data_IF_669427186142
#
_entry.id   IF_669427186142
#
_cell.length_a   1.000
_cell.length_b   1.000
_cell.length_c   1.000
_cell.angle_alpha   90.00
_cell.angle_beta   90.00
_cell.angle_gamma   90.00
#
_symmetry.space_group_name_H-M   'P 1'
#
loop_
_entity.id
_entity.type
_entity.pdbx_description
1 polymer ?
2 water ?
#
# COMPACT_ATOMS: atom_id res chain seq x y z
N UNK A 6 10.71 -5.65 11.10
CA UNK A 6 10.64 -5.17 9.69
C UNK A 6 9.41 -4.30 9.47
N UNK A 7 8.49 -4.32 10.44
CA UNK A 7 7.30 -3.50 10.33
C UNK A 7 7.67 -2.03 10.35
N UNK A 8 8.60 -1.68 11.22
CA UNK A 8 9.05 -0.30 11.32
C UNK A 8 9.86 0.09 10.08
N UNK A 9 10.74 -0.81 9.63
CA UNK A 9 11.56 -0.52 8.45
C UNK A 9 10.69 -0.31 7.21
N UNK A 10 9.57 -1.03 7.16
CA UNK A 10 8.66 -0.93 6.03
C UNK A 10 8.10 0.48 5.88
N UNK A 11 7.81 1.14 7.00
CA UNK A 11 7.25 2.49 6.94
C UNK A 11 8.26 3.49 6.38
N UNK A 12 9.54 3.24 6.64
CA UNK A 12 10.61 4.13 6.21
C UNK A 12 11.05 4.02 4.75
N UNK A 13 10.52 3.05 4.01
CA UNK A 13 10.94 2.92 2.63
C UNK A 13 9.83 3.16 1.62
N UNK A 14 10.24 3.45 0.39
CA UNK A 14 9.33 3.68 -0.71
C UNK A 14 8.74 2.30 -0.99
N UNK A 15 7.42 2.20 -1.02
CA UNK A 15 6.77 0.91 -1.25
C UNK A 15 6.83 0.41 -2.69
N UNK A 16 7.43 1.20 -3.57
CA UNK A 16 7.53 0.78 -4.96
C UNK A 16 8.26 -0.56 -5.04
N UNK A 17 7.66 -1.50 -5.77
CA UNK A 17 8.25 -2.81 -5.93
C UNK A 17 7.65 -3.90 -5.05
N UNK A 18 6.93 -3.51 -4.01
CA UNK A 18 6.33 -4.49 -3.10
C UNK A 18 4.91 -4.89 -3.50
N UNK A 19 4.51 -6.09 -3.09
CA UNK A 19 3.16 -6.58 -3.36
C UNK A 19 2.30 -6.19 -2.16
N UNK A 20 1.13 -5.63 -2.42
CA UNK A 20 0.22 -5.22 -1.37
C UNK A 20 -1.21 -5.60 -1.74
N UNK A 21 -2.08 -5.67 -0.74
CA UNK A 21 -3.49 -5.97 -0.98
C UNK A 21 -4.34 -5.15 -0.03
N UNK A 22 -5.35 -4.47 -0.58
CA UNK A 22 -6.23 -3.67 0.26
C UNK A 22 -7.14 -4.62 1.02
N UNK A 23 -7.03 -4.64 2.34
CA UNK A 23 -7.85 -5.53 3.14
C UNK A 23 -8.96 -4.81 3.90
N UNK A 24 -8.90 -3.48 3.91
CA UNK A 24 -9.92 -2.69 4.60
C UNK A 24 -9.99 -1.30 3.98
N UNK A 25 -11.20 -0.85 3.67
CA UNK A 25 -11.40 0.46 3.08
C UNK A 25 -12.85 0.92 3.20
N UNK A 26 -13.07 2.24 3.29
CA UNK A 26 -14.43 2.78 3.40
C UNK A 26 -15.19 2.54 2.09
N UNK A 27 -14.43 2.32 1.02
CA UNK A 27 -14.98 2.05 -0.30
C UNK A 27 -14.83 0.55 -0.53
N UNK A 28 -15.91 -0.20 -0.36
CA UNK A 28 -15.86 -1.65 -0.52
C UNK A 28 -15.29 -2.06 -1.87
N UNK A 29 -15.51 -1.23 -2.88
CA UNK A 29 -15.02 -1.51 -4.22
C UNK A 29 -13.52 -1.76 -4.24
N UNK A 30 -12.79 -1.13 -3.33
CA UNK A 30 -11.34 -1.26 -3.28
C UNK A 30 -10.81 -2.46 -2.51
N UNK A 31 -11.63 -3.05 -1.65
CA UNK A 31 -11.17 -4.19 -0.86
C UNK A 31 -10.84 -5.34 -1.79
N UNK A 32 -9.65 -5.90 -1.63
CA UNK A 32 -9.25 -7.00 -2.48
C UNK A 32 -8.29 -6.57 -3.57
N UNK A 33 -8.20 -5.27 -3.83
CA UNK A 33 -7.27 -4.78 -4.85
C UNK A 33 -5.91 -5.29 -4.41
N UNK A 34 -5.26 -6.04 -5.28
CA UNK A 34 -3.98 -6.65 -4.96
C UNK A 34 -3.02 -6.59 -6.14
N UNK A 35 -1.75 -6.32 -5.85
CA UNK A 35 -0.77 -6.24 -6.92
C UNK A 35 0.52 -5.57 -6.49
N UNK A 36 1.33 -5.22 -7.49
CA UNK A 36 2.62 -4.58 -7.25
C UNK A 36 2.52 -3.07 -7.26
N UNK A 37 3.09 -2.43 -6.25
CA UNK A 37 3.08 -0.97 -6.18
C UNK A 37 4.07 -0.46 -7.22
N UNK A 38 3.58 0.28 -8.20
CA UNK A 38 4.46 0.81 -9.24
C UNK A 38 4.77 2.27 -9.01
N UNK A 39 4.03 2.91 -8.12
CA UNK A 39 4.26 4.30 -7.77
C UNK A 39 3.60 4.64 -6.44
N UNK A 40 4.21 5.58 -5.73
CA UNK A 40 3.70 6.03 -4.46
C UNK A 40 3.73 7.55 -4.44
N UNK A 41 2.59 8.16 -4.11
CA UNK A 41 2.50 9.61 -4.03
C UNK A 41 2.25 9.93 -2.57
N UNK A 42 2.16 11.21 -2.24
CA UNK A 42 1.93 11.59 -0.86
C UNK A 42 0.67 10.93 -0.31
N UNK A 43 -0.40 10.91 -1.10
CA UNK A 43 -1.67 10.35 -0.64
C UNK A 43 -2.18 9.06 -1.28
N UNK A 44 -1.49 8.55 -2.31
CA UNK A 44 -1.94 7.33 -2.98
C UNK A 44 -0.86 6.29 -3.28
N UNK A 45 -1.34 5.13 -3.72
CA UNK A 45 -0.51 4.01 -4.13
C UNK A 45 -1.04 3.60 -5.50
N UNK A 46 -0.16 3.54 -6.49
CA UNK A 46 -0.56 3.10 -7.82
C UNK A 46 -0.18 1.63 -7.84
N UNK A 47 -1.19 0.76 -7.91
CA UNK A 47 -1.00 -0.68 -7.88
C UNK A 47 -1.29 -1.39 -9.19
N UNK A 48 -0.34 -2.19 -9.64
CA UNK A 48 -0.47 -2.97 -10.87
C UNK A 48 -1.12 -4.31 -10.49
N UNK A 49 -2.38 -4.51 -10.88
CA UNK A 49 -3.08 -5.75 -10.54
C UNK A 49 -3.22 -6.64 -11.77
N UNK A 50 -3.76 -7.85 -11.58
CA UNK A 50 -3.94 -8.76 -12.70
C UNK A 50 -4.98 -8.18 -13.65
N UNK A 51 -5.84 -7.32 -13.11
CA UNK A 51 -6.89 -6.69 -13.90
C UNK A 51 -6.48 -5.33 -14.47
N UNK A 52 -5.34 -4.81 -14.03
CA UNK A 52 -4.87 -3.52 -14.52
C UNK A 52 -4.44 -2.57 -13.41
N UNK A 53 -4.00 -1.37 -13.79
CA UNK A 53 -3.56 -0.36 -12.83
C UNK A 53 -4.69 0.22 -11.98
N UNK A 54 -4.46 0.30 -10.68
CA UNK A 54 -5.45 0.86 -9.76
C UNK A 54 -4.80 1.85 -8.82
N UNK A 55 -5.46 2.98 -8.60
CA UNK A 55 -4.95 3.99 -7.69
C UNK A 55 -5.83 3.91 -6.46
N UNK A 56 -5.22 3.73 -5.30
CA UNK A 56 -5.96 3.64 -4.05
C UNK A 56 -5.41 4.63 -3.04
N UNK A 57 -6.29 5.37 -2.38
CA UNK A 57 -5.87 6.33 -1.37
C UNK A 57 -5.29 5.57 -0.18
N UNK A 58 -4.38 6.22 0.55
CA UNK A 58 -3.74 5.62 1.71
C UNK A 58 -4.57 5.82 2.98
N UNK A 59 -4.93 7.07 3.24
CA UNK A 59 -5.70 7.42 4.43
C UNK A 59 -7.00 6.63 4.59
N UNK A 60 -7.16 5.96 5.73
CA UNK A 60 -8.37 5.21 6.00
C UNK A 60 -8.42 3.80 5.45
N UNK A 61 -7.34 3.40 4.79
CA UNK A 61 -7.24 2.07 4.22
C UNK A 61 -6.24 1.25 5.03
N UNK A 62 -6.37 -0.07 4.95
CA UNK A 62 -5.43 -0.96 5.62
C UNK A 62 -4.89 -1.86 4.52
N UNK A 63 -3.58 -2.08 4.53
CA UNK A 63 -2.94 -2.90 3.52
C UNK A 63 -2.22 -4.10 4.08
N UNK A 64 -2.32 -5.21 3.36
CA UNK A 64 -1.61 -6.43 3.71
C UNK A 64 -0.38 -6.24 2.83
N UNK A 65 0.81 -6.37 3.40
CA UNK A 65 2.03 -6.17 2.63
C UNK A 65 2.97 -7.36 2.77
N UNK A 66 3.53 -7.79 1.65
CA UNK A 66 4.49 -8.90 1.64
C UNK A 66 5.86 -8.24 1.66
N UNK A 67 6.55 -8.35 2.79
CA UNK A 67 7.86 -7.71 2.94
C UNK A 67 8.85 -8.51 3.78
N UNK A 68 10.05 -8.69 3.24
CA UNK A 68 11.12 -9.41 3.92
C UNK A 68 10.69 -10.75 4.52
N UNK A 69 10.01 -11.57 3.71
CA UNK A 69 9.56 -12.87 4.16
C UNK A 69 8.43 -12.86 5.17
N UNK A 70 7.90 -11.67 5.45
CA UNK A 70 6.81 -11.50 6.41
C UNK A 70 5.58 -10.91 5.72
N UNK A 71 4.41 -11.15 6.30
CA UNK A 71 3.17 -10.62 5.76
C UNK A 71 2.58 -9.78 6.87
N UNK A 72 2.46 -8.48 6.61
CA UNK A 72 1.97 -7.54 7.61
C UNK A 72 0.75 -6.73 7.23
N UNK A 73 0.02 -6.28 8.24
CA UNK A 73 -1.16 -5.45 8.04
C UNK A 73 -0.70 -4.04 8.43
N UNK A 74 -0.79 -3.10 7.49
CA UNK A 74 -0.34 -1.73 7.74
C UNK A 74 -1.45 -0.70 7.50
N UNK A 75 -1.67 0.17 8.47
CA UNK A 75 -2.68 1.20 8.31
C UNK A 75 -2.14 2.30 7.39
N UNK A 76 -2.94 2.68 6.40
CA UNK A 76 -2.55 3.71 5.46
C UNK A 76 -2.12 5.02 6.10
N UNK A 77 -2.69 5.33 7.26
CA UNK A 77 -2.33 6.54 7.97
C UNK A 77 -0.84 6.61 8.26
N UNK A 78 -0.22 5.45 8.47
CA UNK A 78 1.20 5.40 8.77
C UNK A 78 2.09 5.80 7.60
N UNK A 79 1.58 5.66 6.38
CA UNK A 79 2.38 6.00 5.21
C UNK A 79 1.79 7.13 4.39
N UNK A 80 0.84 7.85 4.97
CA UNK A 80 0.18 8.95 4.28
C UNK A 80 1.05 10.20 4.21
N UNK A 81 2.30 10.02 3.77
CA UNK A 81 3.28 11.10 3.64
C UNK A 81 4.12 10.78 2.41
N UNK A 82 4.79 11.78 1.83
CA UNK A 82 5.64 11.53 0.68
C UNK A 82 6.69 10.52 1.16
N UNK A 83 6.97 9.47 0.37
CA UNK A 83 7.97 8.51 0.82
C UNK A 83 9.32 9.11 1.23
N UNK A 84 9.78 10.12 0.49
CA UNK A 84 11.05 10.75 0.80
C UNK A 84 11.03 11.42 2.17
N UNK A 85 9.83 11.65 2.70
CA UNK A 85 9.69 12.28 4.01
C UNK A 85 9.44 11.20 5.06
N UNK A 86 9.49 9.95 4.60
CA UNK A 86 9.26 8.75 5.41
C UNK A 86 7.78 8.52 5.66
#
# INVERSE_FOLDING_TARGET
MRGRLQGVELIARDWIGLMVEVVESPNHSEVGIKGEVVDETQNTLKIMTEKGLKVVAKRGRTFRVWYKGKIMRIKGDLINFRPEDRIKRGLMMLKRAKGVWI
#
